data_IF_631204869343
#
_entry.id   IF_631204869343
#
_cell.length_a   1.000
_cell.length_b   1.000
_cell.length_c   1.000
_cell.angle_alpha   90.00
_cell.angle_beta   90.00
_cell.angle_gamma   90.00
#
_symmetry.space_group_name_H-M   'P 1'
#
loop_
_entity.id
_entity.type
_entity.pdbx_description
1 polymer ?
#
# COMPACT_ATOMS: atom_id res chain seq x y z
N UNK A 1 -9.02 18.06 -1.78
CA UNK A 1 -7.78 17.90 -2.08
C UNK A 1 -6.84 16.89 -0.89
N UNK A 2 -6.11 16.89 -2.01
CA UNK A 2 -5.12 15.92 -1.27
C UNK A 2 -3.95 16.02 -0.88
N UNK A 3 -3.56 15.08 0.25
CA UNK A 3 -2.30 15.27 1.44
C UNK A 3 -1.34 14.23 0.82
N UNK A 4 -0.18 14.34 0.21
CA UNK A 4 1.14 13.26 0.40
C UNK A 4 1.96 13.30 1.74
N UNK A 5 1.73 12.10 2.37
CA UNK A 5 2.50 12.05 3.57
C UNK A 5 3.57 10.76 3.09
N UNK A 6 5.13 11.67 2.92
CA UNK A 6 5.87 10.26 2.68
C UNK A 6 6.49 9.98 4.05
N UNK A 7 6.20 8.75 4.40
CA UNK A 7 6.43 7.84 5.46
C UNK A 7 8.01 7.45 5.78
N UNK A 8 8.00 7.12 4.63
CA UNK A 8 9.86 6.56 4.21
C UNK A 8 10.02 6.58 2.63
N UNK A 9 11.44 6.86 2.04
CA UNK A 9 11.89 6.70 0.99
C UNK A 9 13.40 6.31 1.12
N UNK A 10 13.96 5.29 0.30
CA UNK A 10 15.21 4.95 0.35
C UNK A 10 15.33 3.29 0.19
N UNK A 11 16.52 2.66 0.38
CA UNK A 11 16.77 1.65 0.64
C UNK A 11 16.51 0.61 1.32
N UNK A 12 16.12 1.38 2.73
CA UNK A 12 15.80 0.45 3.38
C UNK A 12 14.50 0.53 3.91
N UNK A 13 13.71 1.28 2.90
CA UNK A 13 11.78 0.78 3.00
C UNK A 13 11.34 2.04 2.69
N UNK A 14 10.05 1.80 1.63
CA UNK A 14 9.54 3.26 1.06
C UNK A 14 8.05 2.73 1.10
N UNK A 15 7.46 3.82 1.80
CA UNK A 15 5.88 4.20 2.20
C UNK A 15 5.44 5.71 2.05
N UNK A 16 4.56 5.32 1.47
CA UNK A 16 3.67 6.84 1.14
C UNK A 16 2.26 6.55 1.27
N UNK A 17 1.34 8.11 2.17
CA UNK A 17 0.01 7.86 1.84
C UNK A 17 -0.34 9.26 1.34
N UNK A 18 -1.23 8.80 0.58
CA UNK A 18 -2.14 9.72 0.04
C UNK A 18 -3.18 9.87 0.71
N UNK A 19 -3.75 11.22 0.95
CA UNK A 19 -4.77 11.37 2.07
C UNK A 19 -5.77 12.37 1.07
N UNK A 20 -7.02 12.40 1.33
CA UNK A 20 -7.58 12.84 1.20
C UNK A 20 -8.65 13.54 2.19
N UNK A 21 -7.87 14.84 2.21
CA UNK A 21 -7.94 16.10 3.32
C UNK A 21 -9.61 16.11 3.59
N UNK A 22 -10.27 16.06 3.25
CA UNK A 22 -12.03 16.10 2.90
C UNK A 22 -12.50 15.36 3.65
N UNK A 23 -11.84 14.10 3.66
CA UNK A 23 -12.92 12.84 3.84
C UNK A 23 -11.82 11.67 5.26
N UNK A 24 -10.40 12.20 5.37
CA UNK A 24 -9.52 11.68 5.75
C UNK A 24 -9.25 10.13 5.61
N UNK A 25 -9.66 9.80 4.47
CA UNK A 25 -9.48 8.72 3.96
C UNK A 25 -8.41 8.55 3.18
N UNK A 26 -6.96 7.29 2.86
CA UNK A 26 -5.82 7.34 2.41
C UNK A 26 -5.87 5.91 1.33
N UNK A 27 -4.40 6.68 0.73
CA UNK A 27 -4.30 5.24 0.23
C UNK A 27 -2.37 5.02 0.40
N UNK A 28 -2.10 4.13 1.03
CA UNK A 28 -0.93 3.81 0.64
C UNK A 28 -0.27 3.08 -0.59
N UNK A 29 1.07 4.20 -0.58
CA UNK A 29 1.59 3.33 -1.81
C UNK A 29 2.86 2.59 -1.39
N UNK A 30 3.51 1.34 -1.64
CA UNK A 30 4.34 0.48 -0.91
C UNK A 30 4.20 0.39 0.67
N UNK A 31 5.23 -0.38 1.03
CA UNK A 31 4.96 -0.53 2.47
C UNK A 31 6.46 -1.52 2.87
N UNK A 32 7.62 -0.70 2.69
CA UNK A 32 8.72 -1.76 2.96
C UNK A 32 9.66 -1.55 3.99
N UNK A 33 8.50 -0.98 5.00
CA UNK A 33 8.79 -0.38 6.57
C UNK A 33 8.06 -1.41 7.58
N UNK A 34 8.58 -1.50 8.45
CA UNK A 34 8.07 -2.61 9.58
C UNK A 34 6.56 -1.79 10.25
N UNK A 35 5.97 -2.57 11.18
CA UNK A 35 4.95 -1.79 11.62
C UNK A 35 4.95 -0.82 12.72
N UNK A 36 5.84 -1.14 13.38
CA UNK A 36 5.93 -0.01 13.99
C UNK A 36 6.34 1.51 13.42
N UNK A 37 7.24 1.10 12.50
CA UNK A 37 7.75 2.68 12.18
C UNK A 37 6.50 3.30 11.32
N UNK A 38 5.97 1.85 10.62
CA UNK A 38 4.46 2.75 9.90
C UNK A 38 3.74 3.38 10.99
N UNK A 39 3.62 2.75 12.25
CA UNK A 39 2.28 3.18 13.01
C UNK A 39 2.93 4.62 13.19
N UNK A 40 4.07 5.00 13.89
CA UNK A 40 4.94 6.04 13.99
C UNK A 40 4.88 7.08 13.63
N UNK A 41 5.12 6.82 12.07
CA UNK A 41 5.07 7.66 10.79
C UNK A 41 3.97 8.30 10.40
N UNK A 42 2.58 6.88 11.11
CA UNK A 42 1.17 7.79 10.46
C UNK A 42 1.08 8.86 11.59
N UNK A 43 1.21 8.18 12.98
CA UNK A 43 1.01 9.25 14.03
C UNK A 43 1.37 10.37 13.81
N UNK A 44 2.76 10.72 13.10
CA UNK A 44 3.36 12.28 12.58
C UNK A 44 2.83 12.40 12.41
N UNK A 45 2.57 11.87 11.11
CA UNK A 45 1.67 12.72 10.27
C UNK A 45 0.16 12.97 10.10
N UNK A 46 -0.20 13.17 11.27
CA UNK A 46 -1.15 13.21 11.77
C UNK A 46 -2.55 12.53 10.58
N UNK A 47 -2.34 11.14 10.27
CA UNK A 47 -2.59 10.42 9.92
C UNK A 47 -3.66 8.82 10.20
N UNK A 48 -4.42 8.73 10.47
CA UNK A 48 -5.61 7.42 11.04
C UNK A 48 -5.20 6.53 10.19
N UNK A 49 -4.30 5.21 10.05
CA UNK A 49 -4.04 4.31 9.46
C UNK A 49 -5.64 3.26 9.19
N UNK A 50 -6.19 3.66 10.30
CA UNK A 50 -7.59 2.92 9.96
C UNK A 50 -8.61 3.38 9.06
N UNK A 51 -8.25 4.58 8.32
CA UNK A 51 -8.53 5.07 7.15
C UNK A 51 -8.19 4.81 6.05
N UNK A 52 -7.23 3.59 5.60
CA UNK A 52 -6.47 2.97 4.64
C UNK A 52 -7.80 2.54 3.96
N UNK A 53 -8.06 2.70 3.04
CA UNK A 53 -8.98 2.00 1.89
C UNK A 53 -8.29 1.19 1.33
N UNK A 54 -7.14 1.33 0.56
CA UNK A 54 -6.26 0.82 -0.58
C UNK A 54 -5.09 0.79 -0.36
N UNK A 55 -4.33 -0.47 -1.01
CA UNK A 55 -2.54 -0.23 -0.87
C UNK A 55 -2.19 -0.54 -2.40
N UNK A 56 -1.23 0.35 -2.96
CA UNK A 56 -0.66 0.01 -4.28
C UNK A 56 0.68 -0.37 -3.91
N UNK A 57 1.05 -1.93 -4.81
CA UNK A 57 2.82 -1.83 -4.76
C UNK A 57 2.91 -1.45 -5.96
N UNK A 58 3.88 -0.54 -5.92
CA UNK A 58 4.53 0.03 -7.55
C UNK A 58 6.07 -1.58 -8.01
N UNK A 59 6.39 -1.85 -6.68
CA UNK A 59 7.77 -2.48 -7.15
C UNK A 59 7.49 -4.08 -5.85
N UNK A 60 7.80 -5.15 -6.91
CA UNK A 60 8.50 -6.57 -6.40
C UNK A 60 9.16 -6.31 -5.08
N UNK A 61 10.42 -5.72 -4.99
CA UNK A 61 11.41 -5.23 -4.22
C UNK A 61 11.08 -5.35 -2.72
N UNK A 62 12.37 -6.14 -1.67
CA UNK A 62 11.46 -5.79 -0.66
C UNK A 62 11.61 -4.53 0.06
N UNK A 63 12.45 -3.50 -0.06
CA UNK A 63 12.33 -2.45 0.12
C UNK A 63 11.13 -1.38 0.06
N UNK A 64 10.16 -1.99 -1.17
CA UNK A 64 8.61 -1.74 -1.35
C UNK A 64 7.76 -2.78 -0.69
N UNK A 65 8.11 -3.65 0.08
CA UNK A 65 6.88 -4.76 0.58
C UNK A 65 7.40 -5.32 1.21
N UNK A 66 8.70 -5.15 2.21
CA UNK A 66 8.37 -6.80 3.20
C UNK A 66 7.67 -6.12 4.58
N UNK A 67 7.35 -4.95 4.47
CA UNK A 67 6.42 -4.13 5.46
C UNK A 67 5.13 -5.25 5.81
N UNK A 68 4.92 -5.05 4.49
CA UNK A 68 2.91 -4.92 4.13
C UNK A 68 2.54 -6.35 4.95
N UNK A 69 3.07 -7.30 5.07
CA UNK A 69 1.96 -8.30 5.81
C UNK A 69 2.13 -8.16 7.26
N UNK A 70 2.56 -7.93 7.63
CA UNK A 70 2.80 -7.23 9.67
C UNK A 70 2.05 -6.33 9.44
N UNK A 71 1.93 -5.29 8.69
CA UNK A 71 1.09 -3.86 8.80
C UNK A 71 -0.37 -3.87 8.42
N UNK A 72 -0.64 -5.47 7.37
CA UNK A 72 -2.00 -5.37 7.21
C UNK A 72 -2.79 -6.94 8.29
N UNK A 73 -1.85 -7.18 8.93
CA UNK A 73 -2.09 -8.03 10.00
C UNK A 73 -2.71 -6.81 11.32
N UNK A 74 -2.02 -6.42 11.22
CA UNK A 74 -1.96 -5.36 12.60
C UNK A 74 -3.68 -4.44 11.98
N UNK A 75 -3.19 -3.71 10.98
CA UNK A 75 -4.69 -3.57 10.32
C UNK A 75 -5.69 -3.78 10.37
N UNK A 76 -5.72 -4.99 10.03
CA UNK A 76 -7.03 -6.07 10.76
C UNK A 76 -7.77 -6.01 11.78
N UNK A 77 -6.57 -6.46 12.55
CA UNK A 77 -7.06 -6.06 14.45
C UNK A 77 -8.03 -5.07 14.21
N UNK A 78 -7.69 -3.98 14.27
CA UNK A 78 -8.24 -2.75 14.42
C UNK A 78 -9.78 -2.65 13.68
N UNK A 79 -9.84 -3.88 12.88
CA UNK A 79 -11.21 -3.71 11.63
C UNK A 79 -10.67 -3.08 10.85
N UNK A 80 -9.43 -2.83 9.95
CA UNK A 80 -9.33 -2.19 8.78
C UNK A 80 -8.77 -3.08 7.81
N UNK A 81 -9.09 -3.56 6.76
CA UNK A 81 -8.78 -4.10 5.60
C UNK A 81 -8.53 -3.61 3.97
N UNK A 82 -7.67 -2.54 3.81
CA UNK A 82 -7.96 -2.50 2.48
C UNK A 82 -7.40 -3.01 1.77
N UNK A 83 -8.05 -2.67 0.40
CA UNK A 83 -7.73 -3.68 -0.51
C UNK A 83 -6.69 -3.62 -1.38
N UNK A 84 -5.54 -4.39 -1.76
CA UNK A 84 -4.36 -4.71 -2.28
C UNK A 84 -4.57 -4.65 -3.74
N UNK A 85 -3.80 -3.63 -4.48
CA UNK A 85 -3.69 -3.30 -5.56
C UNK A 85 -2.19 -3.89 -5.94
N UNK A 86 -1.98 -5.15 -6.99
CA UNK A 86 -0.57 -5.12 -7.54
C UNK A 86 -0.74 -5.82 -8.83
N UNK A 87 0.34 -5.19 -9.64
CA UNK A 87 0.73 -5.88 -10.74
C UNK A 87 0.99 -7.68 -10.79
N UNK A 88 0.32 -8.23 -11.98
CA UNK A 88 0.97 -9.26 -12.00
C UNK A 88 2.45 -10.06 -12.08
N UNK A 89 2.82 -9.52 -12.76
CA UNK A 89 4.47 -9.29 -12.85
C UNK A 89 5.17 -9.49 -11.65
N UNK A 90 4.71 -8.47 -10.43
CA UNK A 90 5.54 -8.44 -9.51
C UNK A 90 4.89 -9.72 -8.24
N UNK A 91 3.68 -9.89 -8.87
CA UNK A 91 3.23 -10.89 -7.46
C UNK A 91 4.09 -12.10 -8.37
N UNK A 92 4.09 -12.26 -9.57
CA UNK A 92 4.62 -13.32 -10.22
C UNK A 92 5.86 -13.81 -9.85
N UNK A 93 6.92 -12.68 -9.53
CA UNK A 93 8.41 -12.35 -9.00
C UNK A 93 8.49 -12.06 -7.85
N UNK A 94 7.62 -12.34 -6.26
CA UNK A 94 7.71 -12.15 -5.37
C UNK A 94 6.78 -13.22 -4.60
N UNK A 95 7.84 -13.78 -3.60
CA UNK A 95 7.15 -15.16 -3.00
C UNK A 95 6.85 -13.73 -2.09
N UNK A 96 6.62 -13.02 -1.53
CA UNK A 96 6.19 -12.02 -0.60
C UNK A 96 4.86 -11.83 -0.75
N UNK A 97 4.78 -11.18 -2.08
CA UNK A 97 3.72 -11.00 -2.61
C UNK A 97 2.43 -12.10 -3.14
N UNK A 98 2.91 -13.08 -3.45
CA UNK A 98 2.29 -14.39 -3.22
C UNK A 98 2.06 -14.73 -2.05
N UNK A 99 2.79 -14.51 -0.89
CA UNK A 99 1.72 -15.01 0.02
C UNK A 99 1.10 -13.74 0.53
N UNK A 100 0.91 -12.49 0.44
CA UNK A 100 -0.03 -11.92 0.84
C UNK A 100 -1.39 -11.91 -0.01
N UNK A 101 -1.10 -12.06 -1.73
CA UNK A 101 -2.25 -12.68 -2.21
C UNK A 101 -3.28 -13.95 -1.95
N UNK A 102 -2.17 -14.54 -0.88
CA UNK A 102 -3.35 -15.65 -0.60
C UNK A 102 -3.82 -15.68 0.69
N UNK A 103 -3.04 -14.92 1.57
CA UNK A 103 -3.76 -13.64 3.02
C UNK A 103 -4.78 -12.90 3.06
N UNK A 104 -4.96 -12.30 1.94
CA UNK A 104 -5.72 -10.99 2.67
C UNK A 104 -6.47 -10.80 0.64
N UNK A 105 -6.73 -9.61 0.99
CA UNK A 105 -7.99 -8.74 -0.22
C UNK A 105 -7.08 -8.54 -1.28
N UNK A 106 -6.95 -9.10 -2.65
CA UNK A 106 -5.82 -8.01 -3.35
C UNK A 106 -6.76 -8.50 -4.53
N UNK A 107 -6.43 -7.41 -5.13
CA UNK A 107 -6.44 -7.29 -6.79
C UNK A 107 -5.15 -7.23 -7.69
N UNK A 108 -5.33 -8.12 -8.42
CA UNK A 108 -4.51 -8.23 -9.17
C UNK A 108 -4.43 -7.84 -10.91
N UNK A 109 -4.04 -6.96 -10.90
CA UNK A 109 -3.68 -6.12 -12.25
C UNK A 109 -2.81 -6.15 -13.54
N UNK A 110 -3.89 -6.71 -14.35
CA UNK A 110 -3.02 -7.22 -15.34
C UNK A 110 -1.71 -6.12 -15.91
N UNK A 111 -0.97 -6.40 -17.06
CA UNK A 111 -0.18 -5.58 -17.89
C UNK A 111 -0.74 -4.13 -18.66
N UNK A 112 -1.89 -4.78 -18.91
CA UNK A 112 -2.78 -3.91 -19.85
C UNK A 112 -3.30 -2.71 -19.06
N UNK A 113 -3.44 -3.22 -18.14
CA UNK A 113 -3.89 -1.82 -16.59
C UNK A 113 -2.75 -0.64 -16.64
N UNK A 114 -3.02 0.50 -17.65
CA UNK A 114 -2.69 1.33 -17.85
C UNK A 114 -3.48 3.11 -17.39
N UNK A 115 -2.63 3.68 -16.92
CA UNK A 115 -3.63 5.20 -16.69
C UNK A 115 -3.57 5.66 -17.96
N UNK A 116 -3.28 5.27 -19.35
CA UNK A 116 -3.41 5.83 -20.58
C UNK A 116 -4.48 6.02 -20.75
N UNK A 117 -5.55 4.76 -20.73
CA UNK A 117 -6.49 4.11 -20.86
C UNK A 117 -7.87 4.88 -19.98
N UNK A 118 -7.39 5.07 -20.12
CA UNK A 118 -7.68 5.36 -19.58
C UNK A 118 -8.60 6.40 -20.27
N UNK A 119 -8.49 6.10 -20.63
CA UNK A 119 -8.81 6.51 -20.93
C UNK A 119 -9.05 7.33 -20.84
N UNK A 120 -9.54 6.17 -21.53
CA UNK A 120 -10.03 6.31 -21.29
C UNK A 120 -10.33 6.00 -21.28
N UNK A 121 -9.95 6.33 -21.48
CA UNK A 121 -9.96 5.68 -21.22
C UNK A 121 -10.73 5.66 -21.06
N UNK A 122 -10.76 5.39 -21.57
CA UNK A 122 -10.87 5.60 -20.94
C UNK A 122 -11.24 5.59 -21.00
#
# INVERSE_FOLDING_TARGET
>A
MLKLHVLASGSKGNAAIVENAATGAGVLIDCGICKRDFLERCDEAGFDPTRLEAVFITHEHGDHTKGLGVVLRGLAKLGCAPMVYVNRACVDNSSTLQKIAGDFETATLGAALTLSQDENAS
#
